data_IF_418861411088
#
_entry.id   IF_418861411088
#
_cell.length_a   1.000
_cell.length_b   1.000
_cell.length_c   1.000
_cell.angle_alpha   90.00
_cell.angle_beta   90.00
_cell.angle_gamma   90.00
#
_symmetry.space_group_name_H-M   'P 1'
#
loop_
_entity.id
_entity.type
_entity.pdbx_description
1 polymer ?
#
# COMPACT_ATOMS: atom_id res chain seq x y z
N UNK A 1 6.40 -0.82 -12.02
CA UNK A 1 6.34 -1.35 -10.47
C UNK A 1 5.75 -2.55 -10.41
N UNK A 2 6.32 -3.20 -9.87
CA UNK A 2 6.54 -4.72 -9.24
C UNK A 2 5.56 -5.20 -8.23
N UNK A 3 4.16 -4.34 -8.11
CA UNK A 3 3.15 -4.52 -7.19
C UNK A 3 2.48 -5.15 -7.91
N UNK A 4 1.91 -6.32 -6.54
CA UNK A 4 0.80 -7.44 -6.80
C UNK A 4 -0.61 -6.50 -6.49
N UNK A 5 -1.86 -7.02 -6.83
CA UNK A 5 -3.31 -6.38 -6.67
C UNK A 5 -3.06 -6.63 -4.89
N UNK A 6 -2.85 -7.53 -4.15
CA UNK A 6 -2.71 -7.90 -2.54
C UNK A 6 -1.78 -6.89 -1.95
N UNK A 7 -0.72 -6.04 -2.25
CA UNK A 7 -0.21 -5.31 -1.93
C UNK A 7 -0.43 -4.01 -1.59
N UNK A 8 -1.37 -3.41 -2.35
CA UNK A 8 -2.62 -2.84 -1.94
C UNK A 8 -3.83 -2.67 -0.73
N UNK A 9 -3.79 -4.25 -0.74
CA UNK A 9 -4.63 -4.66 0.72
C UNK A 9 -3.44 -4.62 1.53
N UNK A 10 -2.52 -4.71 1.80
CA UNK A 10 -1.46 -4.66 2.71
C UNK A 10 -1.78 -2.93 2.87
N UNK A 11 -1.07 -2.31 2.05
CA UNK A 11 -1.18 -0.86 2.36
C UNK A 11 -2.81 -0.18 3.05
N UNK A 12 -3.47 -0.54 2.11
CA UNK A 12 -4.75 -0.13 2.97
C UNK A 12 -4.97 -0.82 4.36
N UNK A 13 -4.52 -1.62 4.63
CA UNK A 13 -4.61 -2.26 6.08
C UNK A 13 -3.43 -1.56 6.92
N UNK A 14 -2.45 -0.94 6.24
CA UNK A 14 -1.70 -0.43 7.51
C UNK A 14 -2.24 1.31 7.34
N UNK A 15 -2.82 1.55 6.31
CA UNK A 15 -3.54 2.65 6.86
C UNK A 15 -4.88 3.11 8.21
N UNK A 16 -5.32 1.75 8.00
CA UNK A 16 -6.47 1.53 8.71
C UNK A 16 -6.47 1.16 9.70
N UNK A 17 -5.14 0.62 10.29
CA UNK A 17 -4.44 0.45 11.70
C UNK A 17 -3.67 1.48 11.87
N UNK A 18 -3.77 2.34 11.56
CA UNK A 18 -2.57 3.46 11.57
C UNK A 18 -3.19 4.77 12.21
N UNK A 19 -4.59 4.91 12.08
CA UNK A 19 -5.17 6.06 12.47
C UNK A 19 -6.48 5.46 13.01
N UNK A 20 -6.94 6.48 13.94
CA UNK A 20 -8.81 6.16 14.51
C UNK A 20 -9.80 7.07 13.81
N UNK A 21 -9.16 7.76 12.44
CA UNK A 21 -10.11 8.34 11.94
C UNK A 21 -10.90 7.52 10.32
N UNK A 22 -12.03 8.07 9.99
CA UNK A 22 -12.66 7.62 9.09
C UNK A 22 -11.62 7.99 7.51
N UNK A 23 -11.57 6.62 7.56
CA UNK A 23 -10.75 6.93 5.69
C UNK A 23 -11.78 6.98 4.57
N UNK A 24 -11.12 7.72 3.64
CA UNK A 24 -11.47 7.74 2.31
C UNK A 24 -10.54 7.66 1.53
N UNK A 25 -11.10 7.09 0.73
CA UNK A 25 -10.11 6.85 -0.96
C UNK A 25 -10.53 7.55 -2.36
N UNK A 26 -9.69 8.02 -2.93
CA UNK A 26 -10.06 8.75 -4.11
C UNK A 26 -9.36 8.09 -5.11
N UNK A 27 -9.91 7.29 -6.25
CA UNK A 27 -9.71 6.88 -7.56
C UNK A 27 -8.91 7.95 -8.27
N UNK A 28 -7.62 7.54 -8.95
CA UNK A 28 -6.79 8.24 -9.34
C UNK A 28 -6.42 7.51 -11.10
N UNK A 29 -5.29 7.58 -11.03
CA UNK A 29 -4.76 6.89 -12.24
C UNK A 29 -4.37 5.27 -12.04
N UNK A 30 -4.66 4.72 -12.98
CA UNK A 30 -4.05 3.33 -13.36
C UNK A 30 -4.75 2.49 -14.33
N UNK A 31 -4.09 2.08 -15.35
CA UNK A 31 -4.71 2.04 -16.89
C UNK A 31 -3.80 0.46 -16.97
N UNK A 32 -3.78 -0.68 -16.18
CA UNK A 32 -3.12 -1.64 -16.18
C UNK A 32 -4.48 -2.56 -16.03
N UNK A 33 -4.44 -4.17 -16.55
CA UNK A 33 -5.21 -4.73 -16.93
C UNK A 33 -5.03 -5.29 -15.33
N UNK A 34 -4.67 -5.42 -14.18
CA UNK A 34 -4.42 -5.56 -12.64
C UNK A 34 -5.65 -4.56 -12.05
N UNK A 35 -5.61 -3.37 -12.32
CA UNK A 35 -6.03 -2.65 -11.65
C UNK A 35 -7.10 -2.81 -10.90
N UNK A 36 -8.48 -3.54 -11.42
CA UNK A 36 -9.83 -3.88 -11.05
C UNK A 36 -9.23 -5.17 -9.98
N UNK A 37 -8.55 -5.73 -9.88
CA UNK A 37 -8.06 -6.52 -8.67
C UNK A 37 -7.30 -5.87 -7.37
N UNK A 38 -6.55 -4.44 -7.59
CA UNK A 38 -5.75 -3.73 -6.93
C UNK A 38 -7.43 -3.04 -6.10
N UNK A 39 -8.22 -2.52 -6.74
CA UNK A 39 -9.40 -1.90 -6.09
C UNK A 39 -10.10 -2.87 -5.07
N UNK A 40 -10.41 -4.15 -5.48
CA UNK A 40 -11.12 -5.28 -5.12
C UNK A 40 -9.76 -5.40 -3.59
N UNK A 41 -8.86 -6.28 -3.88
CA UNK A 41 -7.67 -5.75 -2.52
C UNK A 41 -8.16 -5.05 -1.56
N UNK A 42 -7.98 -3.48 -2.31
CA UNK A 42 -8.73 -2.63 -1.23
C UNK A 42 -10.04 -2.12 -0.19
N UNK A 43 -11.11 -2.74 -1.07
CA UNK A 43 -12.22 -3.10 -0.69
C UNK A 43 -12.00 -4.08 0.11
N UNK A 44 -12.08 -5.47 0.10
CA UNK A 44 -11.32 -6.55 1.16
C UNK A 44 -11.16 -6.11 2.36
N UNK A 45 -9.74 -5.36 2.16
CA UNK A 45 -9.04 -4.46 3.74
C UNK A 45 -10.42 -3.86 4.15
N UNK A 46 -10.96 -3.30 3.77
CA UNK A 46 -11.65 -1.97 4.32
C UNK A 46 -13.17 -2.92 4.84
N UNK A 47 -13.24 -4.16 4.24
CA UNK A 47 -14.31 -5.25 4.94
C UNK A 47 -13.81 -5.64 5.75
N UNK A 48 -12.53 -5.67 6.68
CA UNK A 48 -11.39 -6.26 7.81
C UNK A 48 -10.93 -7.29 7.72
N UNK A 49 -10.38 -7.57 5.77
CA UNK A 49 -9.86 -8.25 5.68
C UNK A 49 -8.04 -8.00 6.20
N UNK A 50 -7.15 -8.43 6.29
CA UNK A 50 -5.85 -8.42 6.51
C UNK A 50 -5.19 -9.26 5.64
N UNK A 51 -4.25 -8.58 4.84
CA UNK A 51 -3.16 -8.69 3.73
C UNK A 51 -1.76 -9.43 4.53
N UNK A 52 -1.32 -10.00 4.85
CA UNK A 52 -0.24 -10.48 4.67
C UNK A 52 0.96 -10.19 4.13
N UNK A 53 1.92 -9.35 3.83
CA UNK A 53 2.95 -9.26 2.39
C UNK A 53 3.67 -10.54 2.71
N UNK A 54 3.70 -10.77 1.40
CA UNK A 54 5.17 -12.13 1.14
C UNK A 54 6.44 -11.64 1.86
N UNK A 55 7.14 -12.16 2.82
CA UNK A 55 8.13 -11.97 3.73
C UNK A 55 8.96 -12.04 3.00
N UNK A 56 9.43 -12.71 1.73
CA UNK A 56 10.64 -12.80 0.74
C UNK A 56 11.35 -12.16 -0.04
N UNK A 57 10.44 -11.20 -0.14
CA UNK A 57 11.04 -10.07 -0.70
C UNK A 57 11.94 -8.78 0.02
N UNK A 58 13.19 -8.71 0.11
CA UNK A 58 13.79 -7.39 0.26
C UNK A 58 13.91 -6.20 -0.54
N UNK A 59 13.16 -4.84 -0.20
CA UNK A 59 13.13 -3.60 -0.84
C UNK A 59 14.37 -4.13 -1.80
N UNK A 60 14.54 -3.09 -3.26
CA UNK A 60 15.18 -2.48 -3.78
C UNK A 60 16.49 -1.73 -3.39
N UNK A 61 17.58 -2.23 -3.49
CA UNK A 61 18.93 -0.72 -2.72
C UNK A 61 18.39 0.80 -3.31
N UNK A 62 17.37 0.89 -4.39
CA UNK A 62 17.54 1.94 -4.92
C UNK A 62 16.01 2.71 -3.67
N UNK A 63 14.97 1.84 -3.72
CA UNK A 63 13.54 1.88 -2.67
C UNK A 63 14.63 2.02 -1.04
N UNK A 64 15.42 1.73 -0.76
CA UNK A 64 16.15 1.76 0.51
C UNK A 64 16.71 2.77 0.30
N UNK A 65 17.59 3.60 -0.31
CA UNK A 65 18.57 4.60 -0.44
C UNK A 65 17.26 5.99 -0.52
N UNK A 66 15.63 5.83 -1.50
CA UNK A 66 14.79 6.74 -1.50
C UNK A 66 14.08 6.69 -0.04
N UNK A 67 14.04 5.97 1.06
CA UNK A 67 13.14 5.71 2.27
C UNK A 67 14.46 6.41 3.08
N UNK A 68 16.04 6.38 3.02
CA UNK A 68 17.04 6.73 4.06
C UNK A 68 16.62 8.32 3.56
N UNK A 69 16.53 9.05 3.02
CA UNK A 69 16.13 10.16 2.66
C UNK A 69 14.61 10.85 2.93
N UNK A 70 13.84 10.23 2.75
CA UNK A 70 12.80 10.36 3.34
C UNK A 70 12.63 10.58 4.80
N UNK A 71 13.07 10.14 5.47
CA UNK A 71 13.79 9.83 7.27
C UNK A 71 13.95 10.98 7.48
N UNK A 72 14.84 11.89 6.92
CA UNK A 72 15.49 12.94 7.18
C UNK A 72 14.84 14.34 6.97
N UNK A 73 13.63 14.17 6.50
CA UNK A 73 13.36 15.32 6.08
C UNK A 73 11.59 14.73 7.06
N UNK A 74 11.84 15.15 8.12
CA UNK A 74 10.97 15.71 9.75
C UNK A 74 9.66 15.93 8.99
N UNK A 75 9.37 15.08 9.00
CA UNK A 75 7.46 15.57 8.47
C UNK A 75 7.22 16.24 10.04
N UNK A 76 6.69 17.55 10.22
CA UNK A 76 6.42 18.24 11.41
C UNK A 76 4.96 18.31 11.74
#
# INVERSE_FOLDING_TARGET
MKLEPEDFGVLAGMLIDGTDLPLALTLEGGYGPSHGKAIEAIFAALRGKRFIPDNERSPHRSTEGVVEILKKVGFC
#
